data_IF_816275378223
#
_entry.id   IF_816275378223
#
_cell.length_a   1.000
_cell.length_b   1.000
_cell.length_c   1.000
_cell.angle_alpha   90.00
_cell.angle_beta   90.00
_cell.angle_gamma   90.00
#
_symmetry.space_group_name_H-M   'P 1'
#
loop_
_entity.id
_entity.type
_entity.pdbx_description
1 polymer ?
#
# COMPACT_ATOMS: atom_id res chain seq x y z
N UNK A 1 -15.44 -113.72 -34.93
CA UNK A 1 -15.53 -112.85 -34.87
C UNK A 1 -15.25 -111.82 -36.14
N UNK A 2 -16.79 -111.26 -35.95
CA UNK A 2 -17.31 -110.68 -37.59
C UNK A 2 -16.96 -109.15 -36.76
N UNK A 3 -15.52 -108.34 -37.00
CA UNK A 3 -15.85 -107.40 -37.25
C UNK A 3 -17.05 -106.89 -38.08
N UNK A 4 -17.76 -105.97 -37.98
CA UNK A 4 -19.02 -105.69 -38.55
C UNK A 4 -18.06 -104.17 -38.84
N UNK A 5 -18.17 -103.13 -39.86
CA UNK A 5 -17.57 -102.19 -40.20
C UNK A 5 -19.17 -101.39 -40.65
N UNK A 6 -18.50 -100.32 -40.55
CA UNK A 6 -19.61 -99.00 -40.44
C UNK A 6 -20.46 -99.14 -41.37
N UNK A 7 -20.08 -99.44 -42.39
CA UNK A 7 -20.22 -99.96 -43.97
C UNK A 7 -21.76 -100.58 -43.79
N UNK A 8 -21.71 -101.67 -42.99
CA UNK A 8 -22.71 -102.90 -42.95
C UNK A 8 -24.12 -102.42 -42.57
N UNK A 9 -24.22 -101.02 -41.63
CA UNK A 9 -25.65 -100.88 -40.99
C UNK A 9 -26.42 -100.07 -42.22
N UNK A 10 -25.27 -99.10 -43.23
CA UNK A 10 -26.07 -98.27 -44.07
C UNK A 10 -26.03 -99.11 -45.67
N UNK A 11 -27.20 -98.35 -46.23
CA UNK A 11 -27.41 -99.32 -47.44
C UNK A 11 -27.59 -98.17 -48.63
N UNK A 12 -26.88 -97.34 -48.65
CA UNK A 12 -26.46 -96.48 -49.83
C UNK A 12 -25.12 -95.56 -49.09
N UNK A 13 -24.13 -95.29 -49.91
CA UNK A 13 -22.91 -94.57 -49.99
C UNK A 13 -23.33 -93.10 -49.31
N UNK A 14 -24.57 -92.61 -49.88
CA UNK A 14 -24.84 -91.14 -49.79
C UNK A 14 -25.09 -91.28 -48.30
N UNK A 15 -25.65 -92.31 -47.83
CA UNK A 15 -26.39 -91.84 -46.27
C UNK A 15 -24.75 -91.66 -45.54
N UNK A 16 -24.15 -92.72 -46.00
CA UNK A 16 -22.79 -92.94 -45.06
C UNK A 16 -21.98 -91.11 -44.72
N UNK A 17 -21.75 -90.86 -46.48
CA UNK A 17 -21.36 -89.66 -46.64
C UNK A 17 -22.22 -88.15 -45.82
N UNK A 18 -23.24 -88.54 -45.50
CA UNK A 18 -24.04 -87.90 -45.16
C UNK A 18 -23.88 -87.58 -43.34
N UNK A 19 -23.87 -88.70 -42.73
CA UNK A 19 -23.55 -88.94 -41.82
C UNK A 19 -21.89 -88.64 -41.24
N UNK A 20 -20.82 -88.72 -41.79
CA UNK A 20 -20.08 -88.59 -41.94
C UNK A 20 -19.48 -86.81 -42.19
N UNK A 21 -20.49 -86.35 -43.28
CA UNK A 21 -20.37 -85.10 -43.02
C UNK A 21 -21.31 -83.85 -42.02
N UNK A 22 -22.32 -85.05 -41.68
CA UNK A 22 -22.49 -84.27 -40.02
C UNK A 22 -22.03 -84.34 -39.26
N UNK A 23 -21.09 -85.62 -38.53
CA UNK A 23 -20.27 -85.67 -37.64
C UNK A 23 -18.83 -84.65 -37.91
N UNK A 24 -18.48 -84.47 -38.97
CA UNK A 24 -17.57 -83.36 -39.43
C UNK A 24 -18.17 -82.29 -39.21
N UNK A 25 -19.48 -81.48 -39.28
CA UNK A 25 -20.51 -80.27 -39.13
C UNK A 25 -20.05 -80.20 -37.76
N UNK A 26 -20.19 -81.47 -36.94
CA UNK A 26 -20.23 -81.04 -35.32
C UNK A 26 -18.99 -81.36 -35.03
N UNK A 27 -17.99 -81.04 -36.08
CA UNK A 27 -16.52 -81.33 -35.48
C UNK A 27 -15.94 -80.26 -35.64
N UNK A 28 -16.92 -79.55 -36.99
CA UNK A 28 -16.37 -77.89 -37.07
C UNK A 28 -17.09 -76.87 -35.85
N UNK A 29 -18.46 -77.21 -35.43
CA UNK A 29 -18.77 -76.75 -34.45
C UNK A 29 -17.87 -76.55 -32.97
N UNK A 30 -17.17 -77.37 -33.03
CA UNK A 30 -16.36 -77.69 -31.66
C UNK A 30 -15.03 -76.74 -32.18
N UNK A 31 -15.03 -75.95 -33.11
CA UNK A 31 -13.92 -74.82 -33.44
C UNK A 31 -15.04 -73.41 -33.00
N UNK A 32 -15.95 -73.61 -32.54
CA UNK A 32 -16.71 -72.27 -32.18
C UNK A 32 -16.75 -72.36 -30.62
N UNK A 33 -17.00 -73.17 -30.06
CA UNK A 33 -16.50 -73.39 -28.84
C UNK A 33 -15.26 -73.04 -28.36
N UNK A 34 -14.60 -73.56 -29.21
CA UNK A 34 -13.07 -73.08 -28.61
C UNK A 34 -12.31 -71.91 -28.89
N UNK A 35 -13.32 -71.11 -29.90
CA UNK A 35 -13.25 -69.48 -30.33
C UNK A 35 -13.77 -69.13 -28.72
N UNK A 36 -14.98 -69.69 -28.49
CA UNK A 36 -15.61 -68.98 -27.63
C UNK A 36 -14.54 -69.28 -26.07
N UNK A 37 -14.53 -70.44 -25.96
CA UNK A 37 -13.22 -70.69 -24.66
C UNK A 37 -12.06 -69.32 -24.30
N UNK A 38 -11.43 -69.44 -25.49
CA UNK A 38 -10.60 -68.33 -25.67
C UNK A 38 -10.85 -66.88 -25.85
N UNK A 39 -11.90 -66.46 -26.39
CA UNK A 39 -12.41 -64.98 -26.01
C UNK A 39 -12.78 -65.03 -24.55
N UNK A 40 -13.67 -66.11 -23.70
CA UNK A 40 -13.81 -65.88 -22.20
C UNK A 40 -13.03 -65.66 -21.13
N UNK A 41 -11.60 -66.56 -22.09
CA UNK A 41 -10.25 -66.09 -20.90
C UNK A 41 -9.40 -64.85 -21.34
N UNK A 42 -9.53 -64.35 -22.92
CA UNK A 42 -9.33 -63.21 -23.38
C UNK A 42 -10.35 -62.22 -22.40
N UNK A 43 -11.57 -61.86 -22.24
CA UNK A 43 -11.87 -61.55 -21.44
C UNK A 43 -11.76 -61.49 -19.89
N UNK A 44 -11.52 -62.39 -19.23
CA UNK A 44 -10.69 -63.00 -17.86
C UNK A 44 -9.62 -62.06 -17.75
N UNK A 45 -9.15 -62.71 -18.50
CA UNK A 45 -7.40 -61.57 -18.29
C UNK A 45 -7.81 -60.33 -18.50
N UNK A 46 -8.38 -59.28 -19.65
CA UNK A 46 -8.48 -57.93 -19.82
C UNK A 46 -9.26 -57.77 -18.14
N UNK A 47 -10.06 -58.30 -17.63
CA UNK A 47 -10.62 -57.76 -16.59
C UNK A 47 -9.64 -57.93 -15.57
N UNK A 48 -9.41 -59.06 -15.25
CA UNK A 48 -8.03 -58.98 -14.35
C UNK A 48 -6.75 -57.69 -14.73
N UNK A 49 -6.37 -57.57 -15.94
CA UNK A 49 -5.65 -56.51 -16.12
C UNK A 49 -6.20 -54.96 -15.64
N UNK A 50 -7.37 -54.96 -15.75
CA UNK A 50 -8.72 -53.47 -15.54
C UNK A 50 -8.09 -54.06 -14.19
N UNK A 51 -8.88 -54.63 -13.64
CA UNK A 51 -8.67 -54.56 -11.91
C UNK A 51 -7.70 -54.48 -11.30
N UNK A 52 -6.18 -54.71 -11.74
CA UNK A 52 -4.92 -54.34 -11.29
C UNK A 52 -4.14 -52.86 -11.94
N UNK A 53 -5.29 -52.39 -12.71
CA UNK A 53 -4.72 -51.19 -13.33
C UNK A 53 -5.51 -50.08 -12.33
N UNK A 54 -7.00 -50.27 -11.96
CA UNK A 54 -7.53 -49.51 -10.57
C UNK A 54 -7.23 -49.79 -9.61
N UNK A 55 -6.74 -50.58 -8.93
CA UNK A 55 -5.96 -50.81 -8.07
C UNK A 55 -4.68 -50.04 -7.72
N UNK A 56 -3.86 -49.53 -9.01
CA UNK A 56 -2.58 -49.14 -9.06
C UNK A 56 -3.03 -47.74 -8.87
N UNK A 57 -3.58 -47.45 -9.74
CA UNK A 57 -4.72 -45.76 -9.58
C UNK A 57 -5.01 -45.70 -8.31
N UNK A 58 -5.63 -46.18 -7.66
CA UNK A 58 -5.95 -45.97 -6.33
C UNK A 58 -4.58 -45.67 -5.50
N UNK A 59 -3.32 -46.53 -5.45
CA UNK A 59 -2.87 -46.69 -4.57
C UNK A 59 -1.69 -45.04 -4.71
N UNK A 60 -1.87 -45.10 -6.16
CA UNK A 60 -1.11 -43.64 -6.88
C UNK A 60 -1.48 -42.52 -5.87
N UNK A 61 -2.89 -42.45 -6.46
CA UNK A 61 -4.07 -41.79 -5.66
C UNK A 61 -3.51 -41.41 -4.60
N UNK A 62 -3.29 -42.25 -3.85
CA UNK A 62 -3.60 -42.06 -2.48
C UNK A 62 -2.26 -41.78 -1.63
N UNK A 63 -1.30 -41.83 -2.47
CA UNK A 63 0.21 -41.68 -2.45
C UNK A 63 0.33 -40.21 -2.57
N UNK A 64 -0.27 -39.51 -3.73
CA UNK A 64 0.06 -38.43 -3.97
C UNK A 64 -0.40 -37.25 -3.07
N UNK A 65 -1.95 -37.88 -2.38
CA UNK A 65 -2.73 -37.02 -1.18
C UNK A 65 -1.87 -36.80 -0.30
N UNK A 66 -1.10 -38.34 0.40
CA UNK A 66 -0.40 -38.13 1.31
C UNK A 66 0.83 -36.94 1.13
N UNK A 67 1.34 -37.17 -0.32
CA UNK A 67 2.25 -36.00 -0.34
C UNK A 67 1.97 -34.76 -0.52
N UNK A 68 0.81 -34.59 -0.79
CA UNK A 68 0.50 -32.79 -1.21
C UNK A 68 0.19 -32.82 0.43
N UNK A 69 -0.22 -33.11 1.43
CA UNK A 69 -0.56 -33.30 2.70
C UNK A 69 0.79 -32.95 3.74
N UNK A 70 1.44 -34.03 3.36
CA UNK A 70 3.00 -33.60 3.97
C UNK A 70 3.74 -32.28 3.38
N UNK A 71 3.70 -32.00 2.12
CA UNK A 71 4.08 -30.73 1.81
C UNK A 71 3.30 -29.41 2.10
N UNK A 72 2.11 -29.57 2.28
CA UNK A 72 1.42 -28.44 2.70
C UNK A 72 1.40 -28.15 4.54
N UNK A 73 1.17 -28.82 4.55
CA UNK A 73 1.83 -28.75 6.61
C UNK A 73 3.21 -28.15 6.79
N UNK A 74 3.82 -29.04 5.71
CA UNK A 74 5.55 -28.21 6.14
C UNK A 74 5.71 -26.89 5.98
N UNK A 75 5.19 -26.10 4.20
CA UNK A 75 4.35 -25.03 4.00
C UNK A 75 3.84 -24.27 5.35
N UNK A 76 3.18 -24.83 5.77
CA UNK A 76 2.27 -24.16 6.98
C UNK A 76 2.85 -24.00 8.08
N UNK A 77 3.86 -24.98 8.57
CA UNK A 77 4.77 -25.00 9.82
C UNK A 77 5.88 -23.76 9.32
N UNK A 78 6.17 -23.48 7.91
CA UNK A 78 7.40 -22.36 7.92
C UNK A 78 6.72 -21.07 7.97
N UNK A 79 5.15 -21.18 7.55
CA UNK A 79 4.66 -19.68 7.02
C UNK A 79 4.61 -19.38 8.69
N UNK A 80 3.75 -20.19 9.91
CA UNK A 80 3.43 -19.83 10.53
C UNK A 80 4.52 -19.42 12.04
N UNK A 81 5.67 -20.14 11.20
CA UNK A 81 7.49 -19.79 12.01
C UNK A 81 7.83 -18.52 11.76
N UNK A 82 7.19 -17.91 11.09
CA UNK A 82 7.53 -16.63 9.97
C UNK A 82 6.64 -15.57 10.53
N UNK A 83 5.67 -15.80 10.72
CA UNK A 83 4.75 -15.35 11.27
C UNK A 83 5.06 -14.74 12.52
N UNK A 84 5.55 -15.86 13.72
CA UNK A 84 5.51 -15.48 14.84
C UNK A 84 6.91 -14.82 15.04
N UNK A 85 7.74 -14.81 14.33
CA UNK A 85 9.08 -13.95 14.26
C UNK A 85 8.68 -12.49 13.68
N UNK A 86 7.85 -12.36 12.67
CA UNK A 86 7.21 -10.89 12.37
C UNK A 86 6.26 -10.33 13.70
N UNK A 87 5.65 -10.69 14.55
CA UNK A 87 4.81 -10.66 15.59
C UNK A 87 5.65 -10.28 16.59
N UNK A 88 6.87 -10.98 17.13
CA UNK A 88 7.82 -10.68 17.96
C UNK A 88 8.05 -8.74 17.70
N UNK A 89 9.05 -9.27 16.31
CA UNK A 89 9.43 -7.65 15.83
C UNK A 89 8.66 -6.73 15.99
N UNK A 90 7.23 -6.87 16.03
CA UNK A 90 6.07 -6.02 15.84
C UNK A 90 6.20 -5.55 17.14
N UNK A 91 5.96 -6.68 18.35
CA UNK A 91 5.71 -6.67 19.58
C UNK A 91 7.14 -5.67 20.22
N UNK A 92 8.64 -5.43 19.63
CA UNK A 92 9.71 -5.00 19.94
C UNK A 92 9.40 -3.17 19.30
N UNK A 93 9.35 -3.59 17.75
CA UNK A 93 9.08 -1.91 17.81
C UNK A 93 7.82 -0.84 18.45
N UNK A 94 7.12 -1.77 19.29
CA UNK A 94 5.90 -1.06 19.52
C UNK A 94 6.22 -0.94 20.84
N UNK A 95 7.15 -1.22 21.34
CA UNK A 95 7.86 -0.87 23.05
C UNK A 95 8.84 0.03 22.92
N UNK A 96 9.48 -0.15 21.72
CA UNK A 96 10.73 1.12 21.24
C UNK A 96 9.92 2.19 21.33
N UNK A 97 9.26 2.45 20.07
CA UNK A 97 8.09 3.82 20.22
C UNK A 97 7.71 4.22 20.93
N UNK A 98 6.70 3.46 22.08
CA UNK A 98 6.49 3.68 23.47
C UNK A 98 7.59 4.25 23.88
N UNK A 99 8.66 3.46 24.03
CA UNK A 99 9.97 3.93 25.22
C UNK A 99 10.19 5.56 24.81
N UNK A 100 10.43 5.79 23.29
CA UNK A 100 10.84 7.13 23.00
C UNK A 100 10.06 7.85 23.07
N UNK A 101 8.87 7.64 22.69
CA UNK A 101 7.64 8.52 23.18
C UNK A 101 7.81 9.19 24.31
N UNK A 102 7.84 8.44 25.65
CA UNK A 102 7.98 8.49 27.25
C UNK A 102 9.43 9.50 27.01
N UNK A 103 10.56 9.04 26.75
CA UNK A 103 11.76 9.87 26.51
C UNK A 103 11.41 11.48 25.75
N UNK A 104 10.68 11.64 25.06
CA UNK A 104 10.53 13.02 24.29
C UNK A 104 9.61 13.32 25.40
N UNK A 105 8.69 12.94 25.95
CA UNK A 105 7.76 13.67 26.73
C UNK A 105 8.32 14.32 27.87
N UNK A 106 8.83 13.39 28.70
CA UNK A 106 10.24 14.24 29.88
C UNK A 106 10.72 14.94 29.47
N UNK A 107 11.67 14.81 28.29
CA UNK A 107 12.44 15.47 28.19
C UNK A 107 11.94 17.18 27.69
N UNK A 108 10.97 17.40 27.09
CA UNK A 108 10.13 18.39 26.52
C UNK A 108 9.66 19.01 27.97
N UNK A 109 8.96 18.33 29.13
CA UNK A 109 8.50 18.77 30.24
C UNK A 109 10.08 19.67 30.99
N UNK A 110 11.04 18.73 31.11
CA UNK A 110 12.33 19.46 31.78
C UNK A 110 12.46 20.98 31.08
N UNK A 111 12.42 20.92 29.62
CA UNK A 111 12.76 21.91 28.77
C UNK A 111 11.53 23.18 29.46
N UNK A 112 10.69 22.74 29.39
CA UNK A 112 9.67 24.00 29.41
C UNK A 112 9.46 24.51 31.04
N UNK A 113 9.64 23.35 31.79
CA UNK A 113 10.35 23.81 33.31
C UNK A 113 11.33 24.58 33.51
N UNK A 114 12.36 24.68 32.69
CA UNK A 114 13.86 25.12 32.36
C UNK A 114 13.61 26.88 32.10
N UNK A 115 12.90 26.65 31.20
CA UNK A 115 12.42 28.09 30.20
C UNK A 115 11.33 28.76 31.10
N UNK A 116 10.67 28.20 32.01
CA UNK A 116 9.58 28.73 32.94
C UNK A 116 10.27 29.51 34.39
N UNK A 117 11.08 29.29 35.04
CA UNK A 117 12.24 29.26 35.41
C UNK A 117 13.07 30.54 35.14
N UNK A 118 13.35 30.21 34.21
CA UNK A 118 14.32 31.90 33.21
C UNK A 118 13.30 32.67 33.46
N UNK A 119 12.32 32.81 32.54
CA UNK A 119 11.24 33.68 32.64
C UNK A 119 10.94 33.93 33.69
N UNK A 120 10.49 33.62 35.32
CA UNK A 120 10.59 34.02 36.49
C UNK A 120 11.59 34.57 37.04
N UNK A 121 12.77 34.28 36.94
CA UNK A 121 13.79 35.47 37.34
C UNK A 121 14.09 36.56 36.49
N UNK A 122 14.19 36.31 34.68
CA UNK A 122 13.83 37.36 34.33
C UNK A 122 12.50 38.74 35.02
N UNK A 123 11.75 38.39 34.75
CA UNK A 123 10.38 38.80 35.65
C UNK A 123 10.81 39.74 37.19
N UNK A 124 11.74 38.72 37.67
CA UNK A 124 12.19 39.43 39.16
C UNK A 124 13.33 40.46 39.14
N UNK A 125 14.31 39.90 38.42
CA UNK A 125 15.43 41.20 37.58
C UNK A 125 14.10 42.24 37.30
N UNK A 126 13.27 42.47 36.63
CA UNK A 126 13.15 43.55 35.53
C UNK A 126 12.02 44.50 36.72
N UNK A 127 11.54 44.07 37.49
CA UNK A 127 10.88 44.13 38.39
C UNK A 127 11.87 44.87 40.00
N UNK A 128 13.14 44.20 39.58
CA UNK A 128 14.54 45.22 40.49
C UNK A 128 14.33 46.23 39.98
N UNK A 129 14.59 45.99 38.17
CA UNK A 129 15.35 47.51 37.33
C UNK A 129 14.20 48.38 37.46
N UNK A 130 12.40 48.50 37.32
CA UNK A 130 11.74 49.43 37.21
C UNK A 130 11.44 49.77 38.95
N UNK A 131 12.33 49.49 39.72
CA UNK A 131 11.80 49.91 41.08
C UNK A 131 12.70 50.98 41.51
N UNK A 132 13.98 50.18 40.67
CA UNK A 132 15.41 51.53 41.28
C UNK A 132 15.14 52.43 40.02
N UNK A 133 14.91 52.51 38.71
CA UNK A 133 14.00 53.39 38.13
C UNK A 133 13.29 54.54 38.64
N UNK A 134 12.30 53.78 39.41
CA UNK A 134 11.34 55.02 40.03
C UNK A 134 12.07 55.90 40.86
N UNK A 135 12.91 55.09 41.81
CA UNK A 135 13.83 55.88 42.71
C UNK A 135 14.84 56.58 42.40
N UNK A 136 15.07 56.47 41.27
CA UNK A 136 16.57 57.54 40.15
C UNK A 136 15.40 58.43 39.15
N UNK A 137 14.42 58.42 38.96
CA UNK A 137 13.40 59.51 37.90
C UNK A 137 12.61 60.46 39.05
N UNK A 138 13.05 61.00 40.39
CA UNK A 138 12.81 62.67 40.71
C UNK A 138 12.91 63.36 39.94
N UNK A 139 13.69 63.07 39.10
CA UNK A 139 14.42 64.38 37.74
C UNK A 139 13.95 63.57 36.41
N UNK A 140 13.23 64.11 35.18
CA UNK A 140 13.08 64.02 34.18
C UNK A 140 12.26 62.87 33.51
N UNK A 141 10.84 63.27 33.04
CA UNK A 141 9.54 62.90 31.99
C UNK A 141 10.32 62.67 31.01
N UNK A 142 10.29 61.80 30.33
CA UNK A 142 10.08 61.43 28.88
C UNK A 142 9.67 59.73 28.52
N UNK A 143 8.77 59.54 28.07
CA UNK A 143 7.94 58.22 27.58
C UNK A 143 8.37 57.78 26.54
N UNK A 144 9.27 56.93 25.97
CA UNK A 144 9.27 56.00 24.62
C UNK A 144 8.17 55.07 24.88
N UNK A 145 7.18 55.33 23.86
CA UNK A 145 6.38 54.57 23.04
C UNK A 145 6.77 53.19 22.66
N UNK A 146 6.68 52.08 23.23
CA UNK A 146 6.61 50.64 23.03
C UNK A 146 6.06 50.30 21.54
N UNK A 147 7.16 50.45 20.49
CA UNK A 147 6.71 49.69 18.73
C UNK A 147 6.59 48.18 18.79
N UNK A 148 5.02 47.93 19.37
CA UNK A 148 4.46 46.83 18.68
C UNK A 148 4.53 46.64 17.63
N UNK A 149 5.57 45.68 16.79
CA UNK A 149 6.01 45.25 15.39
C UNK A 149 5.56 43.85 15.30
N UNK A 150 5.08 43.33 14.41
CA UNK A 150 4.89 42.32 13.37
C UNK A 150 3.10 42.20 13.91
N UNK A 151 2.48 42.63 12.50
CA UNK A 151 1.12 40.75 12.64
C UNK A 151 0.60 41.79 11.08
N UNK A 152 0.52 42.89 10.54
CA UNK A 152 -0.28 43.09 9.29
C UNK A 152 -0.42 43.07 8.42
N UNK A 153 0.93 42.93 7.85
CA UNK A 153 1.57 43.19 6.46
C UNK A 153 1.91 41.74 5.58
N UNK A 154 2.13 40.88 6.38
CA UNK A 154 2.20 39.41 5.54
C UNK A 154 0.67 38.87 4.99
N UNK A 155 -0.02 39.30 5.95
CA UNK A 155 -1.76 38.73 5.44
C UNK A 155 -2.18 39.52 4.45
N UNK A 156 -2.08 40.40 4.11
CA UNK A 156 -2.66 41.63 3.61
C UNK A 156 -1.49 41.73 2.45
N UNK A 157 -0.36 40.74 2.05
CA UNK A 157 0.17 40.48 0.84
C UNK A 157 -0.07 39.16 0.42
N UNK A 158 -0.68 38.27 1.39
CA UNK A 158 -1.10 37.35 0.67
C UNK A 158 -0.38 35.88 1.02
N UNK A 159 0.88 36.09 1.83
CA UNK A 159 2.20 35.44 2.79
C UNK A 159 1.40 34.84 4.16
N UNK A 160 2.23 33.51 4.37
CA UNK A 160 2.00 33.21 5.79
C UNK A 160 3.41 32.66 6.12
N UNK A 161 3.90 32.80 7.65
CA UNK A 161 5.26 32.37 7.71
C UNK A 161 4.37 31.40 9.05
N UNK A 162 4.86 30.18 8.98
CA UNK A 162 4.60 29.06 9.80
C UNK A 162 5.35 29.88 11.08
N UNK A 163 5.01 29.79 12.33
CA UNK A 163 5.52 30.15 13.43
C UNK A 163 6.48 29.00 13.99
N UNK A 164 5.91 27.70 13.44
CA UNK A 164 6.52 26.06 14.39
C UNK A 164 8.14 25.96 13.26
N UNK A 165 7.85 26.07 12.04
CA UNK A 165 8.86 25.85 11.06
C UNK A 165 9.60 26.95 10.38
N UNK A 166 8.84 28.37 10.43
CA UNK A 166 10.22 29.91 9.90
C UNK A 166 9.48 29.40 8.15
N UNK A 167 9.07 28.74 7.59
CA UNK A 167 8.68 28.04 6.14
C UNK A 167 7.43 29.60 5.77
N UNK A 168 8.17 30.10 5.03
CA UNK A 168 6.87 31.25 4.35
C UNK A 168 5.92 30.19 3.27
N UNK A 169 5.01 30.75 3.20
CA UNK A 169 3.89 29.69 2.43
C UNK A 169 3.02 31.10 1.83
N UNK A 170 2.92 30.63 0.50
CA UNK A 170 1.73 31.25 -0.14
C UNK A 170 0.39 30.81 0.34
N UNK A 171 -0.44 32.03 0.36
CA UNK A 171 -1.68 32.23 0.86
C UNK A 171 -2.56 31.55 0.11
N UNK A 172 -2.28 31.58 -1.54
CA UNK A 172 -2.87 31.07 -2.63
C UNK A 172 -2.39 30.31 -3.48
N UNK A 173 -2.73 29.10 -4.05
CA UNK A 173 -2.52 28.09 -4.73
C UNK A 173 -2.38 28.89 -6.08
N UNK A 174 -0.96 28.20 -6.67
CA UNK A 174 -0.56 28.19 -8.11
C UNK A 174 -1.71 28.41 -9.46
N UNK A 175 -2.10 29.27 -9.82
CA UNK A 175 -3.50 29.68 -10.78
C UNK A 175 -4.61 30.32 -9.95
N UNK A 176 -4.37 30.93 -8.58
CA UNK A 176 -5.37 31.80 -8.31
C UNK A 176 -4.57 33.00 -8.17
N UNK A 177 -5.01 34.37 -7.56
CA UNK A 177 -4.72 35.41 -7.92
C UNK A 177 -5.11 35.91 -6.00
N UNK A 178 -3.99 36.47 -5.71
CA UNK A 178 -4.32 37.42 -4.41
C UNK A 178 -5.10 39.00 -4.50
N UNK A 179 -5.66 39.48 -4.77
CA UNK A 179 -6.13 40.78 -5.08
C UNK A 179 -6.70 41.15 -3.14
N UNK A 180 -6.27 42.94 -3.10
CA UNK A 180 -7.37 43.13 -1.85
C UNK A 180 -7.60 42.15 -0.61
N UNK A 181 -6.54 41.69 -0.21
CA UNK A 181 -6.76 40.56 0.79
C UNK A 181 -7.67 39.43 0.98
N UNK A 182 -7.78 39.34 -0.78
CA UNK A 182 -8.84 38.28 -1.56
C UNK A 182 -8.43 37.37 -1.74
N UNK A 183 -8.29 35.90 -2.00
CA UNK A 183 -8.26 34.89 -3.17
C UNK A 183 -9.12 35.06 -4.48
N UNK A 184 -8.65 34.83 -5.36
CA UNK A 184 -9.97 35.66 -6.29
C UNK A 184 -9.18 34.06 -7.55
N UNK A 185 -10.39 33.47 -8.11
CA UNK A 185 -10.58 32.56 -9.14
C UNK A 185 -9.61 30.63 -8.55
N UNK A 186 -9.90 29.77 -9.45
CA UNK A 186 -9.79 28.57 -8.90
C UNK A 186 -8.02 28.08 -9.10
N UNK A 187 -7.56 27.01 -8.38
CA UNK A 187 -6.22 26.84 -8.68
C UNK A 187 -6.47 26.05 -9.75
N UNK A 188 -5.12 26.15 -10.53
CA UNK A 188 -5.01 25.34 -11.37
C UNK A 188 -3.86 24.08 -11.25
N UNK A 189 -4.67 22.64 -11.82
CA UNK A 189 -3.96 21.19 -11.90
C UNK A 189 -2.74 21.08 -12.83
N UNK A 190 -1.47 20.98 -12.43
CA UNK A 190 -0.47 20.98 -12.98
C UNK A 190 0.39 19.66 -13.48
N UNK A 191 1.04 19.27 -14.20
CA UNK A 191 2.07 18.39 -14.23
C UNK A 191 3.09 18.65 -12.94
N UNK A 192 4.11 17.35 -12.96
CA UNK A 192 5.07 17.90 -12.03
C UNK A 192 6.30 18.68 -12.61
N UNK A 193 6.71 18.77 -13.84
CA UNK A 193 7.40 19.82 -14.47
C UNK A 193 7.16 20.76 -14.62
N UNK A 194 5.41 21.26 -15.36
CA UNK A 194 5.57 22.38 -14.95
C UNK A 194 4.87 22.82 -13.38
N UNK A 195 4.58 22.56 -12.82
CA UNK A 195 4.22 22.57 -11.45
C UNK A 195 5.53 23.82 -10.70
N UNK A 196 7.15 22.93 -11.20
CA UNK A 196 8.57 23.42 -10.60
C UNK A 196 8.80 24.47 -11.07
N UNK A 197 8.30 24.39 -12.77
CA UNK A 197 8.53 25.90 -13.44
C UNK A 197 7.23 27.23 -13.15
N UNK A 198 5.94 26.70 -12.71
CA UNK A 198 5.33 27.73 -11.88
C UNK A 198 5.62 28.27 -10.74
N UNK A 199 6.40 27.32 -9.67
CA UNK A 199 6.72 27.68 -8.39
C UNK A 199 8.15 28.94 -8.91
N UNK A 200 8.54 28.70 -10.01
CA UNK A 200 9.94 29.31 -10.13
C UNK A 200 9.51 30.89 -10.84
N UNK A 201 8.50 30.70 -11.63
CA UNK A 201 7.76 31.66 -12.33
C UNK A 201 7.02 32.39 -11.38
N UNK A 202 6.64 32.29 -9.87
CA UNK A 202 5.38 32.98 -9.11
C UNK A 202 6.24 33.65 -8.83
N UNK A 203 5.08 34.85 -8.56
CA UNK A 203 6.12 36.31 -7.50
C UNK A 203 4.26 36.73 -7.20
N UNK A 204 4.94 36.78 -5.65
CA UNK A 204 4.25 37.58 -5.04
C UNK A 204 4.66 37.74 -3.97
N UNK A 205 3.81 38.95 -3.23
CA UNK A 205 4.58 39.83 -1.70
C UNK A 205 5.97 40.48 -2.13
N UNK A 206 6.04 40.84 -3.52
CA UNK A 206 7.39 41.22 -4.17
C UNK A 206 8.71 39.92 -4.05
N UNK A 207 8.19 38.73 -3.16
CA UNK A 207 9.34 37.81 -3.41
C UNK A 207 9.19 36.95 -5.10
N UNK A 208 10.28 35.86 -5.16
CA UNK A 208 10.70 35.56 -6.26
C UNK A 208 11.32 34.24 -6.41
N UNK A 209 12.13 33.69 -5.09
CA UNK A 209 12.34 32.42 -4.75
C UNK A 209 11.49 31.56 -3.95
N UNK A 210 10.08 31.25 -4.79
CA UNK A 210 9.19 30.21 -4.73
C UNK A 210 9.38 29.11 -5.16
N UNK A 211 9.16 27.84 -4.20
CA UNK A 211 9.70 26.69 -4.46
C UNK A 211 8.55 25.86 -3.96
N UNK A 212 8.80 24.70 -4.72
CA UNK A 212 7.48 23.24 -4.58
C UNK A 212 8.32 23.19 -3.10
N UNK A 213 7.16 22.47 -2.30
CA UNK A 213 7.76 22.04 -0.96
C UNK A 213 8.07 20.50 -1.15
N UNK A 214 8.81 20.38 -0.09
CA UNK A 214 9.08 18.50 0.36
C UNK A 214 7.69 18.24 0.95
N UNK A 215 8.19 16.68 0.72
CA UNK A 215 7.03 15.84 1.31
C UNK A 215 6.27 16.11 3.34
N UNK A 216 7.57 16.35 3.59
CA UNK A 216 7.78 16.78 5.02
C UNK A 216 6.91 18.35 5.40
N UNK A 217 7.34 19.23 4.64
CA UNK A 217 7.00 20.31 4.56
C UNK A 217 5.34 20.16 4.92
N UNK A 218 5.09 19.56 3.42
CA UNK A 218 3.28 20.03 3.44
C UNK A 218 2.79 18.94 4.29
N UNK A 219 3.25 17.54 5.20
CA UNK A 219 2.76 17.15 6.22
C UNK A 219 2.68 18.22 7.64
N UNK A 220 3.59 19.41 7.72
CA UNK A 220 3.44 20.19 8.70
C UNK A 220 2.05 21.22 8.57
N UNK A 221 1.55 21.33 7.38
CA UNK A 221 0.30 22.16 7.26
C UNK A 221 -1.00 21.13 7.34
N UNK A 222 -0.70 20.09 7.80
CA UNK A 222 -1.83 19.20 8.34
C UNK A 222 -2.83 19.14 9.51
N UNK A 223 -3.75 18.76 9.65
CA UNK A 223 -4.90 18.51 11.12
C UNK A 223 -4.56 16.83 11.19
N UNK A 224 -3.66 16.98 12.30
CA UNK A 224 -3.86 15.31 12.48
C UNK A 224 -5.15 14.54 11.95
N UNK A 225 -6.21 14.47 12.83
CA UNK A 225 -7.41 14.00 12.81
C UNK A 225 -8.40 14.44 12.17
N UNK A 226 -8.20 15.20 11.13
CA UNK A 226 -9.57 16.33 10.12
C UNK A 226 -8.76 16.26 8.87
N UNK A 227 -9.74 17.14 8.07
CA UNK A 227 -9.64 17.23 6.84
C UNK A 227 -9.40 19.34 7.42
N UNK A 228 -7.75 19.39 7.09
CA UNK A 228 -7.43 20.73 6.93
C UNK A 228 -6.29 20.66 7.36
N UNK A 229 -6.08 22.50 7.36
CA UNK A 229 -4.24 23.07 7.61
C UNK A 229 -4.53 23.30 9.07
N UNK A 230 -3.33 22.87 10.05
CA UNK A 230 -2.95 23.53 11.17
C UNK A 230 -2.53 25.04 11.68
N UNK A 231 -2.97 25.48 10.42
CA UNK A 231 -3.02 27.00 10.22
C UNK A 231 -4.25 27.67 11.10
N UNK A 232 -4.42 28.99 11.51
CA UNK A 232 -6.02 29.18 11.98
C UNK A 232 -6.88 29.99 10.56
N UNK A 233 -8.00 29.76 10.99
CA UNK A 233 -8.81 29.60 9.57
C UNK A 233 -8.76 30.81 9.11
N UNK A 234 -9.05 30.48 7.73
CA UNK A 234 -8.53 31.28 6.45
C UNK A 234 -7.40 31.90 6.36
N UNK A 235 -6.36 31.39 6.90
CA UNK A 235 -5.17 32.06 6.76
C UNK A 235 -4.23 31.02 5.09
N UNK A 236 -4.33 29.70 4.81
CA UNK A 236 -4.63 29.08 3.93
C UNK A 236 -5.62 29.20 3.16
N UNK A 237 -5.69 29.31 1.69
CA UNK A 237 -7.04 29.24 1.05
C UNK A 237 -7.16 27.84 -0.02
N UNK A 238 -8.48 26.97 0.32
CA UNK A 238 -8.95 26.14 -1.03
C UNK A 238 -8.46 26.16 -2.00
N UNK A 239 -7.63 24.96 -2.93
CA UNK A 239 -7.78 25.33 -4.26
C UNK A 239 -9.43 25.44 -4.94
N UNK A 240 -10.33 25.31 -4.30
CA UNK A 240 -11.89 25.63 -5.07
C UNK A 240 -12.58 25.03 -3.74
N UNK A 241 -13.72 26.25 -3.77
CA UNK A 241 -14.72 26.51 -2.32
C UNK A 241 -14.70 25.27 -1.57
N UNK A 242 -15.06 24.23 -1.99
CA UNK A 242 -14.76 22.79 -1.29
C UNK A 242 -13.92 21.80 -1.61
N UNK A 243 -13.04 22.21 -1.97
CA UNK A 243 -11.67 20.68 -2.39
C UNK A 243 -10.36 20.95 -1.29
N UNK A 244 -10.63 20.29 -0.43
CA UNK A 244 -8.92 20.35 0.12
C UNK A 244 -8.06 19.06 -0.62
N UNK A 245 -7.24 20.06 -1.66
CA UNK A 245 -6.33 19.45 -3.10
C UNK A 245 -5.74 18.54 -2.73
N UNK A 246 -5.25 17.77 -3.22
CA UNK A 246 -3.73 17.30 -3.37
C UNK A 246 -2.58 17.91 -4.33
N UNK A 247 -1.55 18.02 -3.82
CA UNK A 247 -0.48 18.98 -3.81
C UNK A 247 0.70 18.03 -4.11
N UNK A 248 1.53 18.59 -5.12
CA UNK A 248 2.57 18.05 -6.05
C UNK A 248 3.93 18.08 -4.37
N UNK A 249 4.99 17.50 -4.46
CA UNK A 249 6.00 17.44 -3.72
C UNK A 249 6.94 17.27 -4.46
N UNK A 250 8.07 18.19 -4.15
CA UNK A 250 9.39 17.98 -4.70
C UNK A 250 10.42 16.75 -4.33
N UNK A 251 10.41 16.11 -3.64
CA UNK A 251 10.47 14.63 -3.20
C UNK A 251 10.66 13.72 -4.01
N UNK A 252 11.53 12.72 -4.30
CA UNK A 252 10.89 11.86 -4.90
C UNK A 252 11.06 10.73 -4.02
N UNK A 253 10.07 10.03 -4.47
CA UNK A 253 9.25 8.53 -3.69
C UNK A 253 10.56 7.35 -3.73
N UNK A 254 11.47 7.36 -2.91
CA UNK A 254 12.06 6.44 -2.37
C UNK A 254 12.23 4.86 -2.83
N UNK A 255 11.16 4.07 -3.28
CA UNK A 255 10.74 3.13 -3.78
C UNK A 255 10.55 1.98 -5.33
N UNK A 256 12.17 1.88 -5.73
CA UNK A 256 12.10 1.37 -6.78
C UNK A 256 11.48 1.35 -8.64
N UNK A 257 10.73 2.75 -8.42
CA UNK A 257 10.47 3.25 -9.99
C UNK A 257 10.99 4.58 -10.17
N UNK A 258 11.58 4.41 -11.15
CA UNK A 258 12.42 5.48 -11.21
C UNK A 258 11.97 6.52 -12.15
N UNK A 259 10.67 7.16 -11.38
CA UNK A 259 9.79 8.04 -12.10
C UNK A 259 9.04 8.40 -11.33
N UNK A 260 8.78 7.84 -10.17
CA UNK A 260 7.08 8.32 -9.12
C UNK A 260 7.80 9.32 -8.21
N UNK A 261 6.59 10.43 -8.46
CA UNK A 261 6.96 11.67 -7.11
C UNK A 261 5.45 11.83 -6.46
N UNK A 262 6.15 12.27 -5.23
CA UNK A 262 5.47 12.28 -4.04
C UNK A 262 4.04 13.10 -4.25
N UNK A 263 2.71 12.96 -3.88
CA UNK A 263 1.71 13.86 -3.57
C UNK A 263 1.12 14.01 -2.57
N UNK A 264 0.82 14.85 -1.63
CA UNK A 264 -0.08 15.21 -0.72
C UNK A 264 -1.19 15.47 -0.43
N UNK A 265 -2.00 14.46 0.36
CA UNK A 265 -3.66 14.45 0.56
C UNK A 265 -3.94 15.67 1.66
N UNK A 266 -4.34 17.05 1.67
CA UNK A 266 -4.46 17.29 2.88
C UNK A 266 -5.74 17.37 3.71
N UNK A 267 -6.69 16.77 2.79
CA UNK A 267 -8.11 16.14 3.40
C UNK A 267 -7.69 14.77 3.75
N UNK A 268 -7.50 13.85 3.14
CA UNK A 268 -7.25 12.39 3.96
C UNK A 268 -5.62 12.16 4.52
N UNK A 269 -4.94 13.25 4.82
CA UNK A 269 -3.52 13.21 5.86
C UNK A 269 -2.49 11.64 5.32
N UNK A 270 -2.35 11.54 4.02
CA UNK A 270 -1.41 10.71 3.54
C UNK A 270 -0.60 10.74 2.17
N UNK A 271 0.64 10.61 2.17
CA UNK A 271 1.08 10.62 1.00
C UNK A 271 1.14 9.44 -0.42
N UNK A 272 0.85 9.74 -1.09
CA UNK A 272 1.06 8.67 -2.78
C UNK A 272 1.85 8.96 -3.33
N UNK A 273 2.54 8.02 -4.44
CA UNK A 273 2.91 8.21 -5.14
C UNK A 273 2.22 8.67 -6.67
N UNK A 274 3.16 9.19 -7.67
CA UNK A 274 2.22 9.16 -8.92
C UNK A 274 2.76 9.69 -10.19
N UNK A 275 2.46 9.25 -11.51
CA UNK A 275 3.47 9.61 -12.43
C UNK A 275 3.04 10.97 -12.77
N UNK A 276 4.63 11.54 -13.30
CA UNK A 276 4.80 13.29 -13.59
C UNK A 276 3.98 14.17 -14.39
N UNK A 277 3.12 12.79 -15.45
CA UNK A 277 2.22 13.60 -16.11
C UNK A 277 0.36 13.83 -15.49
N UNK A 278 0.58 12.87 -14.55
CA UNK A 278 -0.60 13.54 -13.83
C UNK A 278 -0.37 14.80 -13.13
N UNK A 279 -1.82 15.31 -13.14
CA UNK A 279 -2.01 17.31 -12.42
C UNK A 279 -2.73 16.85 -11.26
N UNK A 280 -1.77 17.87 -10.56
CA UNK A 280 -2.22 18.03 -9.13
C UNK A 280 -1.99 19.81 -8.29
N UNK A 281 -2.61 20.37 -7.71
CA UNK A 281 -2.73 21.46 -6.98
C UNK A 281 -1.16 21.62 -6.41
N UNK A 282 -0.51 22.85 -6.92
CA UNK A 282 0.69 23.50 -5.88
C UNK A 282 0.63 24.37 -4.95
N UNK A 283 1.21 23.99 -4.13
CA UNK A 283 1.16 25.22 -3.32
C UNK A 283 2.78 25.93 -2.83
N UNK A 284 2.85 27.28 -2.80
CA UNK A 284 4.09 27.48 -3.20
C UNK A 284 4.82 27.68 -1.30
N UNK A 285 5.96 27.60 -1.51
CA UNK A 285 7.21 27.54 -0.30
C UNK A 285 8.43 28.30 -0.46
N UNK A 286 8.79 29.05 0.35
CA UNK A 286 10.05 29.59 0.43
C UNK A 286 10.27 29.52 1.99
N UNK A 287 12.05 29.30 1.81
CA UNK A 287 12.39 29.02 3.34
C UNK A 287 12.65 30.88 3.86
N UNK A 288 12.12 30.67 5.19
CA UNK A 288 11.91 31.62 5.98
C UNK A 288 13.35 32.58 6.07
N UNK A 289 13.38 34.01 6.66
CA UNK A 289 14.48 34.62 6.78
C UNK A 289 14.54 34.71 8.83
#
# INVERSE_FOLDING_TARGET
>A
MKNNSLSDFFSSSAELAAIEHFLHLIAKTNTFDQKLDVLQEQLRQSEQLQKKSEQQMAQNKQQYQQEINKLTQKHNEQLNKKIADLERKESTYQQDIKNLKQQFSVEIADLENKHHQEIEQLKQKIKQQVENTKTANVLTSQHPKTQIIHSNNELEQGVWTDPKTGLMWARINIGQEWKNGQCIGEAKSLNWEDAQKACKDFRLAGYSSWRLPTLDELKTLKLEKEAGYNCPQGILFKPRKYEWGEYWSSSLYACDYTNSYSIYSIKNSYSIYSNKNNKYYVRAVRSGQ
#
